data_IF_387033896275
#
_entry.id   IF_387033896275
#
_cell.length_a   1.000
_cell.length_b   1.000
_cell.length_c   1.000
_cell.angle_alpha   90.00
_cell.angle_beta   90.00
_cell.angle_gamma   90.00
#
_symmetry.space_group_name_H-M   'P 1'
#
loop_
_entity.id
_entity.type
_entity.pdbx_description
1 polymer ?
#
# COMPACT_ATOMS: atom_id res chain seq x y z
N UNK A 1 -2.44 -17.03 -16.27
CA UNK A 1 -1.66 -15.52 -16.10
C UNK A 1 -2.60 -14.82 -15.15
N UNK A 2 -1.79 -14.24 -14.02
CA UNK A 2 -2.07 -13.89 -12.90
C UNK A 2 -2.80 -12.45 -13.24
N UNK A 3 -3.66 -12.41 -12.24
CA UNK A 3 -4.10 -10.75 -12.40
C UNK A 3 -3.26 -10.07 -11.11
N UNK A 4 -2.79 -8.93 -11.54
CA UNK A 4 -2.83 -7.54 -10.43
C UNK A 4 -3.75 -7.16 -10.51
N UNK A 5 -4.06 -6.49 -9.25
CA UNK A 5 -5.53 -6.41 -8.78
C UNK A 5 -4.16 -5.01 -8.55
N UNK A 6 -4.80 -3.56 -9.23
CA UNK A 6 -4.01 -2.47 -8.41
C UNK A 6 -4.93 -1.57 -7.21
N UNK A 7 -3.77 -1.79 -6.01
CA UNK A 7 -4.60 -0.83 -4.93
C UNK A 7 -3.85 0.81 -5.59
N UNK A 8 -5.25 1.25 -5.64
CA UNK A 8 -5.32 2.82 -5.60
C UNK A 8 -4.71 3.38 -7.59
N UNK A 9 -4.94 4.76 -8.13
CA UNK A 9 -5.05 4.87 -9.26
C UNK A 9 -3.25 4.32 -9.95
N UNK A 10 -3.44 3.98 -10.90
CA UNK A 10 -2.16 3.37 -11.62
C UNK A 10 -0.87 4.31 -11.42
N UNK A 11 -0.72 4.52 -10.50
CA UNK A 11 1.31 4.70 -10.20
C UNK A 11 1.72 3.73 -9.86
N UNK A 12 2.46 3.54 -11.05
CA UNK A 12 3.67 2.47 -10.41
C UNK A 12 4.46 2.17 -9.11
N UNK A 13 3.79 0.93 -8.75
CA UNK A 13 4.00 0.58 -7.25
C UNK A 13 5.83 0.77 -7.48
N UNK A 14 6.24 2.00 -6.58
CA UNK A 14 7.72 2.40 -6.85
C UNK A 14 8.00 2.64 -5.03
N UNK A 15 9.21 1.80 -4.69
CA UNK A 15 9.41 2.06 -3.27
C UNK A 15 9.41 3.78 -3.03
N UNK A 16 8.78 3.84 -2.24
CA UNK A 16 9.28 5.62 -1.63
C UNK A 16 10.64 6.22 -1.13
N UNK A 17 10.58 7.22 -1.67
CA UNK A 17 12.33 7.88 -1.60
C UNK A 17 12.00 9.29 -1.07
N UNK A 18 12.61 9.52 0.16
CA UNK A 18 12.91 10.81 0.39
C UNK A 18 14.17 11.60 0.09
N UNK A 19 13.83 12.44 -0.84
CA UNK A 19 15.15 13.42 -1.50
C UNK A 19 15.13 14.88 -0.68
N UNK A 20 16.04 14.57 0.28
CA UNK A 20 16.67 16.27 0.67
C UNK A 20 16.72 17.24 -0.02
N UNK A 21 16.25 18.75 0.56
CA UNK A 21 17.08 19.57 -1.01
C UNK A 21 18.47 19.91 0.03
N UNK A 22 19.00 19.26 -0.36
CA UNK A 22 20.16 19.52 0.20
C UNK A 22 20.91 20.43 -0.63
N UNK A 23 22.07 21.64 0.06
CA UNK A 23 22.71 22.09 -0.68
C UNK A 23 21.82 24.37 -0.93
N UNK A 24 21.24 23.92 0.21
CA UNK A 24 20.29 25.47 0.27
C UNK A 24 21.07 26.48 0.78
N UNK A 25 21.78 27.60 -0.11
CA UNK A 25 22.38 28.61 0.86
C UNK A 25 21.88 30.31 0.54
N UNK A 26 21.33 30.74 1.31
CA UNK A 26 20.99 32.26 0.62
C UNK A 26 21.71 32.83 1.38
N UNK A 27 21.80 34.30 0.11
CA UNK A 27 23.05 35.46 0.80
C UNK A 27 22.22 36.53 0.09
N UNK A 28 22.10 37.72 1.44
CA UNK A 28 21.70 38.52 0.91
C UNK A 28 22.04 40.01 2.14
N UNK A 29 22.89 41.21 1.81
CA UNK A 29 23.38 42.11 2.82
C UNK A 29 23.97 41.98 3.47
N UNK A 30 25.27 41.17 3.62
CA UNK A 30 26.46 40.70 4.49
C UNK A 30 25.71 39.58 5.20
N UNK A 31 24.67 38.74 5.23
CA UNK A 31 24.14 37.21 5.81
C UNK A 31 24.41 36.38 4.82
N UNK A 32 25.12 35.32 5.53
CA UNK A 32 24.48 34.00 4.96
C UNK A 32 24.22 32.76 5.65
N UNK A 33 23.08 32.54 5.31
CA UNK A 33 22.51 30.99 5.56
C UNK A 33 22.56 29.89 4.98
N UNK A 34 22.76 28.60 5.48
CA UNK A 34 22.84 27.74 4.73
C UNK A 34 21.96 26.11 5.85
N UNK A 35 21.51 25.53 4.87
CA UNK A 35 20.25 24.59 5.30
C UNK A 35 21.67 23.57 5.09
N UNK A 36 21.77 22.57 5.99
CA UNK A 36 22.03 21.09 5.96
C UNK A 36 21.31 19.92 6.30
N UNK A 37 21.63 19.00 5.95
CA UNK A 37 20.58 18.08 6.55
C UNK A 37 21.49 17.31 7.11
N UNK A 38 21.27 15.93 8.26
CA UNK A 38 22.47 15.20 8.65
C UNK A 38 22.49 14.24 7.65
N UNK A 39 23.71 13.82 7.28
CA UNK A 39 24.27 12.69 6.37
C UNK A 39 23.08 11.67 6.01
N UNK A 40 22.60 10.83 7.60
CA UNK A 40 22.21 9.68 7.13
C UNK A 40 20.20 10.29 7.19
N UNK A 41 19.98 11.69 7.34
CA UNK A 41 18.66 11.90 7.40
C UNK A 41 17.65 11.20 6.17
N UNK A 42 18.40 10.94 4.84
CA UNK A 42 17.54 11.15 4.03
C UNK A 42 17.50 9.10 3.86
N UNK A 43 18.32 8.91 4.28
CA UNK A 43 18.13 7.30 4.05
C UNK A 43 17.39 6.69 5.00
N UNK A 44 17.60 7.28 6.40
CA UNK A 44 16.76 6.58 7.42
C UNK A 44 15.55 7.24 7.00
N UNK A 45 14.88 8.33 6.48
CA UNK A 45 12.95 8.53 6.75
C UNK A 45 12.88 7.89 5.01
N UNK A 46 14.05 7.36 4.23
CA UNK A 46 13.39 6.83 3.14
C UNK A 46 13.13 5.01 3.67
N UNK A 47 14.23 4.77 4.67
CA UNK A 47 14.12 3.14 5.22
C UNK A 47 12.29 3.63 5.93
N UNK A 48 12.12 4.77 6.53
CA UNK A 48 11.03 4.51 7.22
C UNK A 48 9.41 4.48 6.15
N UNK A 49 9.87 4.93 5.26
CA UNK A 49 8.32 5.14 4.37
C UNK A 49 8.53 4.17 3.74
N UNK A 50 9.32 2.96 3.32
CA UNK A 50 9.27 1.97 2.90
C UNK A 50 9.29 0.87 4.18
N UNK A 51 8.99 0.88 5.19
CA UNK A 51 8.42 0.28 6.12
C UNK A 51 6.75 0.71 6.27
N UNK A 52 6.64 1.70 6.41
CA UNK A 52 5.13 2.30 6.42
C UNK A 52 4.66 1.49 5.26
N UNK A 53 5.02 1.69 3.88
CA UNK A 53 4.28 1.12 2.73
C UNK A 53 4.05 -0.42 3.16
N UNK A 54 4.72 -1.14 3.62
CA UNK A 54 5.21 -2.77 3.43
C UNK A 54 4.24 -3.07 4.44
N UNK A 55 4.03 -2.38 5.72
CA UNK A 55 3.10 -2.47 6.90
C UNK A 55 1.46 -2.20 6.34
N UNK A 56 1.29 -0.93 5.71
CA UNK A 56 0.00 -0.49 4.82
C UNK A 56 -0.33 -1.65 3.66
N UNK A 57 0.63 -2.23 3.17
CA UNK A 57 0.41 -2.98 1.95
C UNK A 57 0.09 -5.04 2.90
N UNK A 58 0.32 -5.14 3.82
CA UNK A 58 -0.10 -6.24 4.91
C UNK A 58 -1.99 -6.01 5.53
N UNK A 59 -1.31 -4.49 6.11
CA UNK A 59 -2.85 -4.36 6.47
C UNK A 59 -3.75 -4.35 5.46
N UNK A 60 -3.81 -4.44 3.84
CA UNK A 60 -4.25 -3.89 2.98
C UNK A 60 -5.01 -5.84 3.07
N UNK A 61 -3.98 -6.25 2.81
CA UNK A 61 -3.89 -7.89 2.78
C UNK A 61 -4.82 -8.54 3.34
N UNK A 62 -4.93 -7.99 4.73
CA UNK A 62 -5.35 -8.81 5.78
C UNK A 62 -7.18 -8.16 5.55
N UNK A 63 -7.24 -6.96 5.66
CA UNK A 63 -8.85 -6.47 4.96
C UNK A 63 -9.49 -7.23 3.66
N UNK A 64 -9.13 -6.88 2.94
CA UNK A 64 -8.76 -7.60 1.45
C UNK A 64 -10.01 -8.94 1.48
N UNK A 65 -8.65 -9.58 2.66
CA UNK A 65 -9.01 -11.27 2.64
C UNK A 65 -10.67 -11.78 2.91
N UNK A 66 -11.72 -10.85 3.28
CA UNK A 66 -13.56 -11.07 3.70
C UNK A 66 -13.94 -11.21 2.12
N UNK A 67 -12.92 -10.08 0.88
CA UNK A 67 -13.72 -9.75 0.21
C UNK A 67 -13.73 -10.80 -1.26
N UNK A 68 -12.27 -11.12 -0.82
CA UNK A 68 -11.93 -12.65 -1.60
C UNK A 68 -12.79 -13.74 -1.89
N UNK A 69 -13.30 -13.86 -3.19
CA UNK A 69 -13.40 -15.49 -3.23
C UNK A 69 -13.18 -16.79 -2.40
N UNK A 70 -13.68 -17.47 -1.91
CA UNK A 70 -13.11 -18.58 -1.25
C UNK A 70 -14.21 -19.93 -1.39
N UNK A 71 -13.34 -20.67 -1.79
CA UNK A 71 -13.39 -22.10 -2.61
C UNK A 71 -12.62 -23.13 -1.80
N UNK A 72 -11.84 -23.69 -1.99
CA UNK A 72 -10.59 -24.70 -1.88
C UNK A 72 -9.64 -23.25 -0.90
N UNK A 73 -9.51 -22.17 -1.04
CA UNK A 73 -8.29 -20.91 -0.43
C UNK A 73 -7.52 -20.62 -1.16
N UNK A 74 -7.29 -21.11 -2.28
CA UNK A 74 -6.10 -21.22 -3.10
C UNK A 74 -6.17 -19.77 -3.60
N UNK A 75 -7.15 -19.02 -4.40
CA UNK A 75 -6.56 -17.76 -4.48
C UNK A 75 -6.65 -16.99 -3.15
N UNK A 76 -7.57 -16.68 -2.13
CA UNK A 76 -7.00 -16.20 -1.03
C UNK A 76 -5.35 -16.31 -0.52
N UNK A 77 -4.28 -17.73 -0.61
CA UNK A 77 -3.82 -18.12 0.28
C UNK A 77 -2.60 -17.40 -1.49
N UNK A 78 -2.72 -17.60 -2.31
CA UNK A 78 -2.02 -16.88 -3.12
C UNK A 78 -1.40 -15.28 -2.98
N UNK A 79 -1.96 -14.53 -2.34
CA UNK A 79 -1.47 -13.09 -2.18
C UNK A 79 -0.64 -13.09 -1.08
N UNK A 80 -0.09 -14.19 -0.20
CA UNK A 80 0.92 -14.26 0.35
C UNK A 80 2.34 -15.01 0.14
N UNK A 81 2.00 -15.40 -1.30
CA UNK A 81 3.62 -15.74 -2.22
C UNK A 81 3.66 -15.32 -3.10
N UNK A 82 2.73 -14.60 -3.89
CA UNK A 82 2.51 -13.86 -5.39
C UNK A 82 2.77 -12.32 -5.19
N UNK A 83 2.60 -11.77 -3.84
CA UNK A 83 2.70 -10.60 -3.78
C UNK A 83 3.95 -9.98 -3.26
N UNK A 84 4.24 -8.20 -3.57
CA UNK A 84 5.34 -7.85 -3.28
C UNK A 84 4.91 -6.77 -2.28
N UNK A 85 5.04 -7.13 -0.92
CA UNK A 85 4.98 -6.28 0.33
C UNK A 85 5.27 -4.87 0.28
N UNK A 86 6.99 -5.17 -0.23
CA UNK A 86 7.61 -3.78 -0.22
C UNK A 86 7.34 -2.87 -1.35
N UNK A 87 6.89 -3.18 -2.14
CA UNK A 87 6.39 -2.35 -3.30
C UNK A 87 5.06 -1.98 -3.08
N UNK A 88 4.33 -2.65 -2.01
CA UNK A 88 2.92 -2.15 -2.20
C UNK A 88 2.07 -2.69 -2.75
N UNK A 89 2.70 -3.99 -3.47
CA UNK A 89 1.91 -4.68 -4.92
C UNK A 89 1.18 -6.11 -3.88
N UNK A 90 0.02 -6.20 -4.27
CA UNK A 90 -0.93 -7.21 -4.17
C UNK A 90 -0.72 -7.97 -5.40
N UNK A 91 -0.88 -9.07 -5.17
CA UNK A 91 -0.91 -10.35 -6.89
C UNK A 91 -1.89 -11.52 -6.42
N UNK A 92 -2.88 -11.70 -6.90
CA UNK A 92 -4.06 -13.03 -7.06
C UNK A 92 -3.28 -13.87 -8.09
N UNK A 93 -2.93 -15.02 -8.14
CA UNK A 93 -1.97 -15.93 -8.78
C UNK A 93 -2.37 -17.07 -9.24
N UNK A 94 -4.55 -17.11 -9.19
CA UNK A 94 -4.36 -18.39 -9.49
C UNK A 94 -4.93 -18.25 -11.02
N UNK A 95 -5.19 -19.61 -11.74
CA UNK A 95 -5.68 -19.35 -13.54
C UNK A 95 -7.12 -18.94 -13.65
N UNK A 96 -7.55 -19.14 -12.55
CA UNK A 96 -9.50 -18.41 -12.53
C UNK A 96 -9.04 -17.08 -11.63
N UNK A 97 -8.30 -16.23 -10.93
CA UNK A 97 -8.22 -15.14 -10.60
C UNK A 97 -9.12 -14.04 -11.26
N UNK A 98 -8.70 -14.04 -12.46
CA UNK A 98 -8.88 -13.11 -13.42
C UNK A 98 -10.80 -13.41 -13.88
N UNK A 99 -10.90 -14.09 -14.01
CA UNK A 99 -12.12 -14.55 -14.28
C UNK A 99 -13.11 -14.62 -13.01
N UNK A 100 -12.95 -14.55 -12.10
CA UNK A 100 -13.63 -14.58 -10.65
C UNK A 100 -13.43 -13.35 -10.84
N UNK A 101 -12.88 -12.77 -11.19
CA UNK A 101 -12.25 -10.82 -10.57
C UNK A 101 -13.31 -10.13 -11.80
N UNK A 102 -13.32 -9.78 -12.94
CA UNK A 102 -13.49 -9.31 -14.20
C UNK A 102 -15.05 -9.88 -14.73
N UNK A 103 -15.31 -10.57 -14.71
CA UNK A 103 -16.29 -12.09 -15.59
C UNK A 103 -17.47 -11.92 -15.51
N UNK A 104 -17.76 -11.24 -13.87
CA UNK A 104 -18.64 -11.18 -13.28
C UNK A 104 -19.43 -10.14 -12.94
N UNK A 105 -20.84 -9.43 -12.73
CA UNK A 105 -20.94 -7.78 -12.27
C UNK A 105 -20.43 -7.62 -10.81
N UNK A 106 -20.03 -6.79 -10.20
CA UNK A 106 -19.30 -6.23 -9.48
C UNK A 106 -20.71 -6.29 -7.88
N UNK A 107 -20.07 -7.70 -7.23
CA UNK A 107 -20.23 -7.33 -6.01
C UNK A 107 -21.29 -9.22 -6.35
N UNK A 108 -21.48 -9.63 -7.53
CA UNK A 108 -21.86 -10.27 -7.44
C UNK A 108 -21.17 -11.79 -6.56
N UNK A 109 -21.96 -12.66 -5.58
CA UNK A 109 -21.28 -13.40 -4.64
C UNK A 109 -20.61 -15.12 -5.53
N UNK A 110 -19.30 -14.87 -4.86
CA UNK A 110 -18.34 -16.18 -5.98
C UNK A 110 -17.79 -16.78 -4.68
N UNK A 111 -18.41 -17.70 -4.31
CA UNK A 111 -18.19 -18.75 -3.40
C UNK A 111 -17.75 -18.46 -2.21
N UNK A 112 -18.63 -18.90 -1.00
CA UNK A 112 -17.83 -18.59 0.43
C UNK A 112 -19.26 -17.70 0.74
N UNK A 113 -19.64 -17.96 2.48
CA UNK A 113 -20.60 -17.41 3.04
C UNK A 113 -20.43 -16.04 3.58
N UNK A 114 -19.93 -15.24 3.82
CA UNK A 114 -20.11 -13.80 4.45
C UNK A 114 -20.38 -12.83 3.59
N UNK A 115 -21.47 -13.22 2.60
CA UNK A 115 -21.84 -12.02 1.50
C UNK A 115 -20.98 -10.90 0.98
N UNK A 116 -19.66 -10.91 1.52
CA UNK A 116 -18.99 -9.60 0.80
C UNK A 116 -17.54 -10.45 -0.07
N UNK A 117 -17.78 -11.91 -0.26
CA UNK A 117 -16.90 -12.48 -1.13
C UNK A 117 -17.55 -12.40 -2.47
N UNK A 118 -16.97 -11.85 -3.55
CA UNK A 118 -17.53 -11.50 -4.89
C UNK A 118 -16.48 -11.00 -5.59
N UNK A 119 -16.66 -11.02 -6.81
CA UNK A 119 -16.14 -10.15 -8.25
C UNK A 119 -15.56 -8.71 -7.80
N UNK A 120 -14.53 -8.22 -8.43
CA UNK A 120 -14.03 -6.77 -8.10
C UNK A 120 -13.69 -6.47 -6.57
N UNK A 121 -13.68 -7.77 -5.98
CA UNK A 121 -13.22 -7.98 -4.34
C UNK A 121 -12.07 -6.67 -4.11
N UNK A 122 -10.97 -6.29 -5.17
CA UNK A 122 -10.05 -5.54 -4.28
C UNK A 122 -11.15 -3.76 -4.39
N UNK A 123 -11.26 -3.04 -5.51
CA UNK A 123 -12.05 -2.03 -5.03
C UNK A 123 -13.47 -2.26 -4.33
N UNK A 124 -13.78 -3.12 -4.14
CA UNK A 124 -15.19 -3.03 -3.16
C UNK A 124 -14.66 -3.14 -1.75
N UNK A 125 -13.34 -4.06 -1.21
CA UNK A 125 -12.75 -3.55 -0.13
C UNK A 125 -12.02 -2.20 0.33
N UNK A 126 -11.41 -1.36 -1.00
CA UNK A 126 -11.00 -0.40 -0.85
C UNK A 126 -12.35 0.65 -1.02
N UNK A 127 -13.13 0.76 -1.40
CA UNK A 127 -14.73 1.74 -1.29
C UNK A 127 -15.05 1.23 0.22
N UNK A 128 -15.27 0.08 0.43
CA UNK A 128 -15.27 0.15 2.13
C UNK A 128 -14.55 0.33 3.20
N UNK A 129 -13.50 -0.56 3.59
CA UNK A 129 -12.39 0.30 4.23
C UNK A 129 -11.09 1.31 4.15
N UNK A 130 -11.51 1.53 2.43
CA UNK A 130 -10.24 2.64 2.29
C UNK A 130 -10.04 3.81 3.03
N UNK A 131 -10.78 4.73 3.53
CA UNK A 131 -10.50 5.70 4.73
C UNK A 131 -9.39 5.21 5.55
N UNK A 132 -9.76 3.47 6.49
CA UNK A 132 -9.20 2.86 7.45
C UNK A 132 -8.01 2.73 6.96
N UNK A 133 -8.05 2.57 5.55
CA UNK A 133 -6.07 2.43 4.69
C UNK A 133 -5.49 3.64 5.42
N UNK A 134 -6.38 4.66 4.83
CA UNK A 134 -5.45 5.73 4.18
C UNK A 134 -5.05 6.54 6.13
N UNK A 135 -5.99 6.17 6.99
CA UNK A 135 -5.85 6.54 8.63
C UNK A 135 -4.59 5.84 9.11
N UNK A 136 -4.74 4.27 9.01
CA UNK A 136 -3.38 3.24 8.84
C UNK A 136 -2.12 3.66 8.25
N UNK A 137 -1.63 4.37 6.84
CA UNK A 137 -0.98 4.88 6.36
C UNK A 137 -0.37 6.08 6.96
N UNK A 138 -1.18 7.02 7.03
CA UNK A 138 -0.97 8.33 8.01
C UNK A 138 0.02 8.13 9.35
N UNK A 139 -0.82 6.89 9.63
CA UNK A 139 -0.20 6.29 11.93
C UNK A 139 0.99 5.96 11.14
N UNK A 140 0.98 4.49 10.12
CA UNK A 140 2.74 4.10 9.78
C UNK A 140 3.55 5.21 9.34
N UNK A 141 3.74 6.22 8.86
CA UNK A 141 4.43 7.11 8.79
C UNK A 141 4.84 7.56 9.69
N UNK A 142 3.54 8.60 10.42
CA UNK A 142 3.83 9.37 11.97
C UNK A 142 4.59 7.66 12.83
N UNK A 143 4.35 6.82 12.82
CA UNK A 143 4.89 5.86 14.01
C UNK A 143 6.70 5.63 13.45
N UNK A 144 7.15 5.39 12.41
CA UNK A 144 8.10 5.02 11.71
C UNK A 144 9.13 6.37 11.73
N UNK A 145 8.70 7.74 11.11
CA UNK A 145 9.10 8.50 11.31
C UNK A 145 10.14 9.09 12.61
N UNK A 146 9.41 8.56 13.51
CA UNK A 146 9.94 9.18 15.13
C UNK A 146 8.75 9.53 15.95
N UNK A 147 7.70 9.31 15.86
CA UNK A 147 6.76 11.17 16.40
C UNK A 147 7.19 11.94 15.95
N UNK A 148 6.38 13.47 15.96
CA UNK A 148 6.38 14.48 15.56
C UNK A 148 6.15 14.89 17.19
N UNK A 149 7.27 14.80 17.45
CA UNK A 149 7.35 15.63 19.26
C UNK A 149 6.26 16.87 19.15
N UNK A 150 5.51 16.10 20.33
CA UNK A 150 4.06 17.40 20.41
C UNK A 150 4.50 19.06 20.19
N UNK A 151 3.89 19.39 19.38
CA UNK A 151 3.68 21.35 19.39
C UNK A 151 3.57 21.63 20.26
#
# INVERSE_FOLDING_TARGET
>A
MSARIPFGPVAPSAKPVFDPPDDWKYRVDGVQMELSWRPDFGAEKTAALQKAQFALAQEAARLIDSYVPFDTGQLKNSVQTASNYEEGLLVYNTPYARKQYYLHPEGEALHGDTDLRGSYWGQRAIADVGEHLALFGAKAVTTFWGGMGHL
#
